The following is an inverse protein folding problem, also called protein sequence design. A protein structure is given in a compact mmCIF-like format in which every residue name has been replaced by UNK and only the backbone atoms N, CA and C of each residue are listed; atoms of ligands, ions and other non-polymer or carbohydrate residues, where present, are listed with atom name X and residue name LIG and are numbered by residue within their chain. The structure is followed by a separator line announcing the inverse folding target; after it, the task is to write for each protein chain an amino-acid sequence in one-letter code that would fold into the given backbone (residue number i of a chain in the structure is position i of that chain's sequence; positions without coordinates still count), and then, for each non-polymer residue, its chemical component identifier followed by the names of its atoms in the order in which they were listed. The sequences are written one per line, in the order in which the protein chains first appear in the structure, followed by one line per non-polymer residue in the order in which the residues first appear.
data_IF_455364131303
#
_entry.id   IF_455364131303
#
_cell.length_a   1.000
_cell.length_b   1.000
_cell.length_c   1.000
_cell.angle_alpha   90.00
_cell.angle_beta   90.00
_cell.angle_gamma   90.00
#
_symmetry.space_group_name_H-M   'P 1'
#
loop_
_entity.id
_entity.type
_entity.pdbx_description
1 polymer ?
#
# COMPACT_ATOMS: atom_id res chain seq x y z
N UNK A 1 31.65 17.44 39.54
CA UNK A 1 30.33 17.30 38.81
C UNK A 1 30.74 16.67 37.38
N UNK A 2 29.83 15.39 37.26
CA UNK A 2 30.21 14.38 36.31
C UNK A 2 29.29 13.96 35.31
N UNK A 3 28.99 13.99 34.14
CA UNK A 3 28.15 13.13 33.22
C UNK A 3 26.78 12.89 33.43
N UNK A 4 26.06 13.45 34.43
CA UNK A 4 24.87 13.31 34.26
C UNK A 4 23.91 13.91 33.01
N UNK A 5 24.51 15.21 32.60
CA UNK A 5 24.06 15.79 31.38
C UNK A 5 23.66 14.97 30.31
N UNK A 6 24.61 14.38 30.00
CA UNK A 6 24.96 13.15 28.90
C UNK A 6 23.74 11.98 28.57
N UNK A 7 23.94 11.72 29.79
CA UNK A 7 22.49 10.27 29.52
C UNK A 7 21.07 11.06 29.91
N UNK A 8 20.55 11.94 30.71
CA UNK A 8 19.65 12.75 29.89
C UNK A 8 19.14 13.25 28.79
N UNK A 9 19.95 14.05 27.96
CA UNK A 9 20.16 14.08 26.84
C UNK A 9 19.73 13.54 25.51
N UNK A 10 20.92 12.08 25.74
CA UNK A 10 20.15 10.93 24.92
C UNK A 10 18.88 10.50 25.00
N UNK A 11 18.11 10.18 26.77
CA UNK A 11 17.09 9.33 26.43
C UNK A 11 15.80 10.59 26.09
N UNK A 12 16.29 12.21 26.34
CA UNK A 12 15.64 12.79 25.63
C UNK A 12 15.87 12.89 23.99
N UNK A 13 16.58 12.64 23.46
CA UNK A 13 16.48 12.77 22.13
C UNK A 13 15.91 11.30 21.83
N UNK A 14 15.99 9.93 22.44
CA UNK A 14 15.06 8.80 22.08
C UNK A 14 13.47 9.44 22.36
N UNK A 15 13.60 9.95 23.20
CA UNK A 15 11.81 10.18 23.35
C UNK A 15 11.57 11.14 22.55
N UNK A 16 11.87 12.30 21.50
CA UNK A 16 11.99 12.64 20.65
C UNK A 16 11.97 12.27 19.11
N UNK A 17 12.45 10.81 19.06
CA UNK A 17 12.66 10.69 18.00
C UNK A 17 11.25 9.15 18.02
N UNK A 18 10.46 8.80 18.47
CA UNK A 18 9.51 8.44 17.82
C UNK A 18 8.98 7.71 16.56
N UNK A 19 10.08 7.02 15.80
CA UNK A 19 9.66 7.09 14.67
C UNK A 19 8.10 6.16 14.74
N UNK A 20 7.25 5.96 14.81
CA UNK A 20 6.36 5.25 14.55
C UNK A 20 6.05 4.64 13.36
N UNK A 21 6.78 3.46 13.32
CA UNK A 21 6.77 2.75 12.35
C UNK A 21 5.35 2.06 12.33
N UNK A 22 5.08 1.88 11.17
CA UNK A 22 3.28 1.19 11.55
C UNK A 22 3.19 0.30 11.77
N UNK A 23 2.23 0.06 12.85
CA UNK A 23 1.83 -1.67 13.76
C UNK A 23 1.94 -2.50 12.35
N UNK A 24 2.16 -3.05 11.93
CA UNK A 24 2.40 -4.79 10.62
C UNK A 24 1.43 -5.76 11.77
N UNK A 25 -0.12 -5.81 11.08
CA UNK A 25 -0.65 -6.34 11.65
C UNK A 25 -1.51 -7.64 10.86
N UNK A 26 -2.04 -9.04 11.11
CA UNK A 26 -3.12 -9.78 10.53
C UNK A 26 -4.27 -9.52 10.62
N UNK A 27 -4.81 -9.31 9.61
CA UNK A 27 -6.19 -8.62 9.15
C UNK A 27 -7.06 -9.92 8.01
N UNK A 28 -7.92 -10.59 9.07
CA UNK A 28 -8.23 -11.72 8.52
C UNK A 28 -9.98 -11.04 8.24
N UNK A 29 -10.27 -11.63 6.65
CA UNK A 29 -11.75 -10.87 6.08
C UNK A 29 -12.77 -11.87 6.32
N UNK A 30 -13.90 -11.68 6.29
CA UNK A 30 -14.95 -12.75 6.38
C UNK A 30 -15.58 -13.47 4.71
N UNK A 31 -14.26 -13.36 3.74
CA UNK A 31 -14.52 -13.62 2.91
C UNK A 31 -13.38 -15.00 2.54
N UNK A 32 -12.42 -15.35 3.67
CA UNK A 32 -11.09 -15.75 4.16
C UNK A 32 -10.01 -15.21 3.22
N UNK A 33 -9.97 -14.23 2.82
CA UNK A 33 -8.95 -13.34 2.62
C UNK A 33 -8.01 -12.96 3.90
N UNK A 34 -6.62 -12.94 3.78
CA UNK A 34 -5.98 -12.32 4.97
C UNK A 34 -4.51 -11.47 4.50
N UNK A 35 -4.71 -9.98 5.57
CA UNK A 35 -4.12 -8.86 4.79
C UNK A 35 -2.80 -9.01 5.96
N UNK A 36 -1.71 -9.14 5.76
CA UNK A 36 -0.65 -8.75 6.55
C UNK A 36 0.45 -7.65 6.10
N UNK A 37 0.52 -6.50 7.25
CA UNK A 37 1.03 -5.29 6.72
C UNK A 37 0.60 -4.32 7.60
N UNK A 38 1.03 -2.96 7.61
CA UNK A 38 0.49 -1.78 8.34
C UNK A 38 -0.50 -1.58 8.17
N UNK A 39 -1.94 -0.90 9.06
CA UNK A 39 -2.94 -0.46 9.15
C UNK A 39 -3.09 1.18 9.59
N UNK A 40 -4.29 1.45 9.62
CA UNK A 40 -4.73 2.48 9.83
C UNK A 40 -6.32 2.72 11.02
N UNK A 41 -6.30 3.85 11.45
CA UNK A 41 -7.49 3.36 12.05
C UNK A 41 -7.34 2.47 13.45
N UNK A 42 -8.78 1.75 13.84
CA UNK A 42 -8.92 1.05 15.35
C UNK A 42 -10.20 0.79 15.19
N UNK A 43 -10.89 -0.05 15.93
CA UNK A 43 -11.24 -1.11 16.36
C UNK A 43 -12.13 -1.32 14.82
N UNK A 44 -13.50 -0.57 14.65
CA UNK A 44 -14.36 -1.46 13.32
C UNK A 44 -13.53 -0.66 12.36
N UNK A 45 -12.64 0.38 12.26
CA UNK A 45 -12.16 1.53 11.20
C UNK A 45 -10.98 0.58 10.68
N UNK A 46 -10.40 -0.21 10.87
CA UNK A 46 -8.62 -0.41 10.88
C UNK A 46 -8.91 -1.03 9.40
N UNK A 47 -8.07 -0.42 8.59
CA UNK A 47 -7.49 -0.89 7.09
C UNK A 47 -6.46 -0.52 6.51
N UNK A 48 -5.72 -1.85 5.70
CA UNK A 48 -4.66 -1.75 4.83
C UNK A 48 -4.61 -0.05 5.09
N UNK A 49 -2.76 0.33 4.80
CA UNK A 49 -2.17 1.29 4.77
C UNK A 49 -0.81 1.15 4.61
N UNK A 50 -0.09 2.06 4.06
CA UNK A 50 1.87 1.90 3.91
C UNK A 50 1.80 0.10 3.19
N UNK A 51 2.92 -0.33 3.82
CA UNK A 51 3.37 -1.79 2.66
C UNK A 51 2.64 -2.68 3.56
N UNK A 52 2.42 -3.70 2.80
CA UNK A 52 1.43 -4.86 2.73
C UNK A 52 1.19 -5.96 1.94
N UNK A 53 0.83 -7.06 2.26
CA UNK A 53 0.43 -8.25 1.52
C UNK A 53 -0.71 -8.77 1.82
N UNK A 54 -1.72 -8.74 0.41
CA UNK A 54 -2.93 -9.48 0.91
C UNK A 54 -3.18 -11.09 0.03
N UNK A 55 -3.31 -11.64 0.52
CA UNK A 55 -3.48 -13.35 0.19
C UNK A 55 -5.30 -13.53 0.46
N UNK A 56 -5.76 -13.45 -0.98
CA UNK A 56 -7.02 -13.76 -1.13
C UNK A 56 -7.09 -15.13 -0.78
N UNK A 57 -8.56 -15.73 -0.70
CA UNK A 57 -8.91 -17.26 -0.27
C UNK A 57 -8.86 -17.77 -1.66
N UNK A 58 -8.98 -17.23 -2.60
CA UNK A 58 -8.20 -18.13 -4.10
C UNK A 58 -6.69 -18.47 -3.86
N UNK A 59 -5.96 -17.70 -3.16
CA UNK A 59 -4.67 -18.17 -3.62
C UNK A 59 -3.76 -16.36 -4.37
N UNK A 60 -4.43 -15.99 -5.26
CA UNK A 60 -3.63 -15.09 -5.22
C UNK A 60 -3.66 -13.60 -4.34
N UNK A 61 -2.29 -13.01 -4.77
CA UNK A 61 -1.01 -12.55 -3.57
C UNK A 61 -0.70 -11.35 -4.34
N UNK A 62 -1.47 -10.32 -4.12
CA UNK A 62 -1.00 -8.74 -3.66
C UNK A 62 -0.36 -8.70 -2.79
N UNK A 63 1.34 -7.86 -3.22
CA UNK A 63 2.17 -7.06 -2.59
C UNK A 63 2.06 -5.40 -2.99
N UNK A 64 2.19 -4.88 -1.96
CA UNK A 64 2.58 -3.34 -2.86
C UNK A 64 2.54 -2.52 -1.23
N UNK A 65 2.47 -1.27 -1.79
CA UNK A 65 1.32 -0.37 -1.40
C UNK A 65 0.22 0.06 -0.88
N UNK A 66 -0.62 0.28 -0.02
CA UNK A 66 -2.00 0.39 0.35
C UNK A 66 -2.41 1.88 1.23
N UNK A 67 -3.40 2.51 0.45
CA UNK A 67 -3.92 3.58 0.99
C UNK A 67 -5.49 3.52 1.14
N UNK A 68 -5.81 3.82 2.67
CA UNK A 68 -7.46 3.41 2.93
C UNK A 68 -8.33 2.29 2.59
N UNK A 69 -7.43 1.72 2.37
CA UNK A 69 -7.58 -0.13 2.20
C UNK A 69 -7.73 -0.85 1.08
N UNK A 70 -7.07 0.53 -0.10
CA UNK A 70 -7.35 0.13 -1.24
C UNK A 70 -5.73 -0.12 -2.01
N UNK A 71 -5.41 -0.55 -3.23
CA UNK A 71 -3.75 -0.63 -3.19
C UNK A 71 -3.48 0.57 -4.22
N UNK A 72 -2.51 1.17 -3.62
CA UNK A 72 -1.65 2.65 -3.94
C UNK A 72 -0.72 2.35 -4.37
N UNK A 73 0.23 3.20 -5.48
CA UNK A 73 1.92 2.90 -5.69
C UNK A 73 2.11 1.57 -5.98
N UNK A 74 3.65 1.29 -6.04
CA UNK A 74 4.03 -0.03 -6.98
C UNK A 74 3.19 -1.39 -5.74
N UNK A 75 3.02 -2.28 -7.04
CA UNK A 75 2.36 -3.40 -6.19
C UNK A 75 2.95 -4.55 -7.28
N UNK A 76 2.65 -5.77 -6.61
CA UNK A 76 3.47 -7.09 -7.48
C UNK A 76 2.22 -8.01 -7.27
N UNK A 77 1.54 -8.34 -8.53
CA UNK A 77 0.19 -9.81 -8.21
C UNK A 77 1.10 -10.74 -8.51
N UNK A 78 0.35 -11.75 -7.79
CA UNK A 78 0.95 -13.27 -8.03
C UNK A 78 -0.17 -14.18 -7.89
N UNK A 79 -0.14 -15.21 -8.93
CA UNK A 79 -0.84 -16.43 -9.04
C UNK A 79 -0.86 -17.29 -7.61
N UNK A 80 -1.96 -18.19 -7.87
CA UNK A 80 -1.59 -19.80 -6.75
C UNK A 80 -0.46 -20.27 -7.27
N UNK A 81 -0.17 -20.44 -8.65
CA UNK A 81 1.05 -21.01 -9.04
C UNK A 81 2.07 -20.58 -9.16
N UNK A 82 2.24 -19.30 -8.55
CA UNK A 82 3.92 -18.70 -8.10
C UNK A 82 4.30 -17.50 -8.93
N UNK A 83 3.02 -17.66 -10.27
CA UNK A 83 3.83 -16.69 -11.26
C UNK A 83 2.90 -15.09 -10.87
N UNK A 84 4.07 -14.23 -11.15
CA UNK A 84 3.84 -12.79 -11.18
C UNK A 84 3.01 -12.40 -12.41
N UNK A 85 2.05 -12.14 -12.41
CA UNK A 85 0.75 -11.54 -13.27
C UNK A 85 0.38 -10.42 -13.58
N UNK A 86 0.90 -9.46 -12.99
CA UNK A 86 1.16 -7.58 -13.04
C UNK A 86 2.33 -7.34 -12.16
N UNK A 87 2.97 -6.50 -12.34
CA UNK A 87 3.80 -5.57 -11.62
C UNK A 87 3.79 -3.80 -12.06
N UNK A 88 3.33 -2.91 -11.53
CA UNK A 88 3.05 -1.94 -11.44
C UNK A 88 2.41 -0.75 -10.41
N UNK A 89 1.97 0.47 -10.93
CA UNK A 89 1.43 1.32 -10.38
C UNK A 89 -0.13 0.90 -10.25
N UNK A 90 -0.90 1.40 -8.58
CA UNK A 90 -1.79 1.72 -8.48
C UNK A 90 -2.52 3.00 -7.91
N UNK A 91 -3.56 3.11 -8.17
CA UNK A 91 -3.79 4.25 -7.51
C UNK A 91 -5.49 4.29 -7.36
N UNK A 92 -6.11 4.60 -6.01
CA UNK A 92 -7.34 4.36 -5.25
C UNK A 92 -7.67 2.98 -5.80
N UNK A 93 -7.07 1.44 -5.85
CA UNK A 93 -7.59 0.71 -6.24
C UNK A 93 -7.82 -0.03 -7.74
N UNK A 94 -7.44 1.12 -8.05
CA UNK A 94 -7.19 0.82 -10.13
C UNK A 94 -5.59 0.87 -10.40
N UNK A 95 -5.79 -0.55 -11.51
CA UNK A 95 -4.05 -0.59 -11.93
C UNK A 95 -4.00 0.41 -13.07
N UNK A 96 -3.03 1.16 -12.48
CA UNK A 96 -2.73 2.16 -14.05
C UNK A 96 -1.54 1.64 -14.90
N UNK A 97 -2.53 2.01 -15.93
CA UNK A 97 -2.53 1.31 -17.06
C UNK A 97 -1.19 2.65 -17.90
N UNK A 98 -0.38 2.32 -18.47
CA UNK A 98 0.60 3.16 -19.45
C UNK A 98 -0.45 3.62 -20.66
N UNK A 99 -0.77 5.06 -20.79
CA UNK A 99 -0.95 5.27 -22.44
C UNK A 99 -0.37 4.21 -23.56
N UNK A 100 0.92 4.15 -23.11
CA UNK A 100 2.11 3.30 -24.72
C UNK A 100 1.56 2.24 -24.47
N UNK A 101 0.77 1.51 -23.62
CA UNK A 101 0.23 0.05 -23.79
C UNK A 101 -1.16 0.00 -24.66
N UNK A 102 -1.81 0.84 -24.19
CA UNK A 102 -3.17 1.64 -24.96
C UNK A 102 -3.28 1.54 -26.67
N UNK A 103 -4.42 0.36 -26.99
CA UNK A 103 -4.40 0.77 -28.40
C UNK A 103 -4.20 2.03 -29.35
N UNK A 104 -4.28 2.07 -30.00
CA UNK A 104 -4.58 3.63 -31.04
C UNK A 104 -6.07 4.26 -30.08
N UNK A 105 -6.60 3.66 -31.44
CA UNK A 105 -8.10 4.15 -30.52
C UNK A 105 -8.44 4.30 -29.43
N UNK A 106 -8.02 3.78 -27.77
CA UNK A 106 -8.42 3.93 -26.48
C UNK A 106 -7.06 5.27 -26.13
N UNK A 107 -6.23 5.51 -26.81
CA UNK A 107 -5.13 6.74 -26.83
C UNK A 107 -6.31 7.78 -27.04
N UNK A 108 -6.42 7.90 -28.47
CA UNK A 108 -7.50 9.13 -29.27
C UNK A 108 -8.50 9.05 -28.55
N UNK A 109 -9.59 8.10 -27.50
CA UNK A 109 -10.69 8.54 -27.03
C UNK A 109 -10.36 9.46 -26.03
N UNK A 110 -9.37 8.39 -25.11
CA UNK A 110 -8.97 9.44 -23.80
C UNK A 110 -8.28 10.40 -23.87
N UNK A 111 -7.50 10.97 -25.06
CA UNK A 111 -7.43 12.25 -25.63
C UNK A 111 -8.32 13.20 -25.61
N UNK A 112 -9.32 12.91 -26.27
CA UNK A 112 -10.51 13.40 -26.82
C UNK A 112 -11.15 14.12 -25.24
N UNK A 113 -11.29 12.66 -24.58
CA UNK A 113 -12.33 13.42 -22.69
C UNK A 113 -11.14 14.09 -22.59
N UNK A 114 -10.16 14.05 -22.16
CA UNK A 114 -9.66 15.05 -21.89
C UNK A 114 -9.31 16.52 -21.87
N UNK A 115 -9.33 16.44 -23.35
CA UNK A 115 -9.50 18.05 -23.85
C UNK A 115 -10.79 19.01 -23.74
N UNK A 116 -11.59 18.07 -23.13
CA UNK A 116 -12.97 18.75 -23.15
C UNK A 116 -13.18 19.09 -21.29
N UNK A 117 -12.30 18.71 -20.83
CA UNK A 117 -12.35 19.09 -19.33
C UNK A 117 -11.22 19.86 -18.66
N UNK A 118 -10.88 20.66 -20.11
CA UNK A 118 -9.82 21.76 -19.84
C UNK A 118 -10.34 23.53 -20.19
#
# INVERSE_FOLDING_TARGET
MKLLTSTALFLLLISLASVSYGQVETVNYPNGGVYVGEVEGGGLTRRPHGLGILTTADGNIYEGNWEYGLQHGMSTHTNPDGVVTFTGEWVHGAARVPLATLREQERERLALIAAIHL
#
